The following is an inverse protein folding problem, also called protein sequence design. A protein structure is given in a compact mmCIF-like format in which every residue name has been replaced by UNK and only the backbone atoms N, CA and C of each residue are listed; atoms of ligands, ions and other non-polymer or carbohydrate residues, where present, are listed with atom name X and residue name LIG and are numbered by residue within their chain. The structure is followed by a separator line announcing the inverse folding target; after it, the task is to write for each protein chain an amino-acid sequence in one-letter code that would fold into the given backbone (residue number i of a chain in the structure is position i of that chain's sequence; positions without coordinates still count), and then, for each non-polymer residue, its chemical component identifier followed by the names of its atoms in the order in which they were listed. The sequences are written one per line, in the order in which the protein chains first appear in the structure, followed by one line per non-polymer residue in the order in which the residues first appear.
data_IF_438003512739
#
_entry.id   IF_438003512739
#
_cell.length_a   1.000
_cell.length_b   1.000
_cell.length_c   1.000
_cell.angle_alpha   90.00
_cell.angle_beta   90.00
_cell.angle_gamma   90.00
#
_symmetry.space_group_name_H-M   'P 1'
#
loop_
_entity.id
_entity.type
_entity.pdbx_description
1 polymer ?
#
# COMPACT_ATOMS: atom_id res chain seq x y z
N UNK A 1 -0.65 21.00 7.13
CA UNK A 1 -0.26 19.93 6.65
C UNK A 1 1.30 19.71 6.72
N UNK A 2 2.29 20.48 6.07
CA UNK A 2 3.19 20.21 5.97
C UNK A 2 4.23 20.34 7.55
N UNK A 3 3.53 20.73 8.83
CA UNK A 3 3.94 20.60 10.03
C UNK A 3 3.86 19.30 10.40
N UNK A 4 2.48 18.95 9.93
CA UNK A 4 2.50 17.43 10.84
C UNK A 4 3.35 16.14 10.26
N UNK A 5 3.57 16.50 8.74
CA UNK A 5 4.09 15.59 7.74
C UNK A 5 5.90 15.62 8.53
N UNK A 6 5.82 16.89 8.45
CA UNK A 6 7.79 16.98 9.59
C UNK A 6 7.30 16.73 10.56
N UNK A 7 6.43 16.66 11.59
CA UNK A 7 6.74 15.56 12.67
C UNK A 7 6.84 14.21 13.06
N UNK A 8 5.62 13.75 11.95
CA UNK A 8 5.61 12.38 11.73
C UNK A 8 7.08 12.04 11.11
N UNK A 9 7.49 12.50 10.14
CA UNK A 9 9.03 12.41 9.33
C UNK A 9 10.31 12.10 10.72
N UNK A 10 10.12 13.40 11.47
CA UNK A 10 11.12 13.20 12.26
C UNK A 10 10.89 12.25 13.39
N UNK A 11 9.88 11.79 14.14
CA UNK A 11 9.73 10.69 14.56
C UNK A 11 9.66 9.41 14.27
N UNK A 12 9.80 9.26 12.72
CA UNK A 12 9.56 7.74 12.15
C UNK A 12 11.32 7.79 11.79
N UNK A 13 12.31 8.62 11.71
CA UNK A 13 13.33 8.72 11.96
C UNK A 13 14.34 8.49 13.45
N UNK A 14 13.58 8.89 14.11
CA UNK A 14 13.95 9.03 15.38
C UNK A 14 14.07 7.98 16.02
N UNK A 15 13.02 6.85 15.77
CA UNK A 15 12.59 5.91 15.76
C UNK A 15 13.62 4.62 15.20
N UNK A 16 14.06 5.22 14.41
CA UNK A 16 15.27 4.43 13.14
C UNK A 16 14.46 3.77 12.00
N UNK A 17 13.13 4.15 11.88
CA UNK A 17 12.25 3.16 11.00
C UNK A 17 12.91 2.91 9.03
N UNK A 18 13.07 1.63 9.26
CA UNK A 18 13.69 1.05 8.02
C UNK A 18 12.70 0.79 7.10
N UNK A 19 11.26 0.83 7.23
CA UNK A 19 10.12 0.67 6.81
C UNK A 19 9.26 1.78 7.10
N UNK A 20 8.33 2.33 5.92
CA UNK A 20 7.31 2.77 6.39
C UNK A 20 6.11 2.47 5.52
N UNK A 21 5.51 1.71 6.05
CA UNK A 21 3.98 1.13 5.70
C UNK A 21 2.87 1.77 6.31
N UNK A 22 2.38 2.18 5.08
CA UNK A 22 0.97 3.02 4.77
C UNK A 22 -0.31 2.04 5.18
N UNK A 23 -1.02 1.51 6.02
CA UNK A 23 -1.82 0.39 5.90
C UNK A 23 -3.14 1.67 6.49
N UNK A 24 -4.08 1.73 5.50
CA UNK A 24 -4.96 2.47 5.06
C UNK A 24 -5.51 4.18 5.98
N UNK A 25 -4.26 4.26 5.21
CA UNK A 25 -3.30 5.98 5.48
C UNK A 25 -4.39 7.11 3.96
N UNK A 26 -5.24 6.96 4.85
CA UNK A 26 -6.28 8.20 3.85
C UNK A 26 -5.80 9.50 3.57
N UNK A 27 -4.09 10.19 3.65
CA UNK A 27 -3.86 11.41 3.46
C UNK A 27 -3.06 10.87 1.92
N UNK A 28 -3.21 11.84 1.33
CA UNK A 28 -2.20 12.34 0.29
C UNK A 28 -0.96 12.98 0.93
N UNK A 29 0.25 12.39 0.48
CA UNK A 29 1.44 12.71 1.52
C UNK A 29 2.60 13.61 1.11
N UNK A 30 2.54 14.56 1.17
CA UNK A 30 3.43 15.88 0.32
C UNK A 30 4.67 15.24 -0.54
N UNK A 31 5.21 16.14 -1.47
CA UNK A 31 6.45 15.10 -2.15
C UNK A 31 7.61 15.36 -1.47
N UNK A 32 7.95 16.50 -0.57
CA UNK A 32 8.80 16.22 0.30
C UNK A 32 9.29 14.73 1.64
N UNK A 33 7.72 14.65 1.79
CA UNK A 33 7.60 13.54 2.58
C UNK A 33 7.85 12.06 2.06
N UNK A 34 7.48 12.24 0.69
CA UNK A 34 7.65 11.26 0.07
C UNK A 34 9.20 10.64 -0.40
N UNK A 35 9.96 11.84 -0.72
CA UNK A 35 11.27 12.21 -1.28
C UNK A 35 12.52 11.45 0.01
N UNK A 36 11.72 11.90 1.33
CA UNK A 36 12.66 11.65 2.59
C UNK A 36 12.25 9.90 2.62
N UNK A 37 11.33 9.27 2.45
CA UNK A 37 11.11 8.05 2.56
C UNK A 37 11.58 6.93 1.32
N UNK A 38 11.56 7.87 -0.09
CA UNK A 38 11.88 6.83 -1.01
C UNK A 38 12.45 5.71 -0.94
N UNK A 39 12.42 4.68 -1.60
CA UNK A 39 12.88 3.76 -1.25
C UNK A 39 12.45 2.55 0.01
N UNK A 40 11.72 3.07 0.86
CA UNK A 40 11.11 2.36 2.12
C UNK A 40 9.55 2.73 2.41
N UNK A 41 9.17 3.49 1.70
CA UNK A 41 7.44 3.95 1.99
C UNK A 41 7.11 3.06 1.28
N UNK A 42 6.30 2.24 1.83
CA UNK A 42 5.07 1.27 0.72
C UNK A 42 3.86 1.34 1.34
N UNK A 43 2.84 0.93 0.01
CA UNK A 43 1.73 1.12 0.38
C UNK A 43 0.72 0.15 -0.46
N UNK A 44 -0.35 -0.62 0.53
CA UNK A 44 -1.25 -1.90 0.09
C UNK A 44 -2.44 -0.59 -0.30
N UNK A 45 -2.61 -1.34 -1.32
CA UNK A 45 -3.78 -0.65 -2.28
C UNK A 45 -5.03 -2.11 -2.61
N UNK A 46 -6.30 -1.87 -2.40
CA UNK A 46 -7.24 -3.06 -2.75
C UNK A 46 -7.68 -3.27 -4.22
N UNK A 47 -6.56 -3.08 -5.32
CA UNK A 47 -7.03 -3.39 -6.60
C UNK A 47 -5.55 -3.81 -6.95
N UNK A 48 -5.89 -4.86 -8.02
CA UNK A 48 -4.91 -4.98 -9.34
C UNK A 48 -4.39 -3.83 -10.07
N UNK A 49 -3.19 -3.15 -9.69
CA UNK A 49 -2.72 -1.79 -9.98
C UNK A 49 -2.12 -2.20 -11.35
N UNK A 50 -2.60 -1.34 -12.62
CA UNK A 50 -3.03 -0.45 -12.97
C UNK A 50 -4.21 0.01 -13.35
N UNK A 51 -5.47 -0.89 -12.48
CA UNK A 51 -6.67 -1.14 -13.08
C UNK A 51 -7.21 -0.16 -12.24
N UNK A 52 -7.41 -0.54 -10.91
CA UNK A 52 -8.17 0.86 -10.38
C UNK A 52 -7.62 1.66 -9.27
N UNK A 53 -6.74 2.63 -9.54
CA UNK A 53 -5.99 3.61 -8.79
C UNK A 53 -7.50 4.30 -7.95
N UNK A 54 -6.86 4.90 -6.63
CA UNK A 54 -7.32 5.84 -5.69
C UNK A 54 -8.91 5.05 -4.95
N UNK A 55 -9.60 6.09 -4.25
CA UNK A 55 -10.43 5.09 -3.12
C UNK A 55 -12.02 4.71 -3.78
N UNK A 56 -12.32 3.54 -3.17
CA UNK A 56 -13.39 2.76 -3.82
C UNK A 56 -13.15 1.64 -4.79
N UNK A 57 -11.67 1.24 -4.54
CA UNK A 57 -11.43 0.48 -5.72
C UNK A 57 -12.07 -0.92 -6.16
N UNK A 58 -12.56 -1.35 -4.98
CA UNK A 58 -13.15 -2.91 -4.73
C UNK A 58 -14.42 -2.72 -5.13
N UNK A 59 -15.21 -1.35 -4.83
CA UNK A 59 -16.52 -1.39 -5.39
C UNK A 59 -16.87 -0.99 -7.19
N UNK A 60 -15.64 0.04 -7.64
CA UNK A 60 -15.90 0.12 -8.49
C UNK A 60 -15.18 -0.65 -9.86
N UNK A 61 -13.84 -1.75 -9.18
CA UNK A 61 -14.14 -3.44 -10.10
C UNK A 61 -15.21 -3.89 -9.87
N UNK A 62 -15.89 -3.96 -8.90
CA UNK A 62 -17.18 -5.28 -8.99
C UNK A 62 -18.29 -4.42 -9.47
N UNK A 63 -18.34 -3.12 -9.59
CA UNK A 63 -19.38 -2.36 -10.73
C UNK A 63 -19.20 -2.72 -11.96
N UNK A 64 -17.68 -2.96 -12.51
CA UNK A 64 -17.28 -2.79 -13.78
C UNK A 64 -17.31 -4.32 -14.70
N UNK A 65 -17.66 -5.46 -13.34
CA UNK A 65 -18.10 -6.73 -13.78
C UNK A 65 -16.73 -7.27 -13.84
N UNK A 66 -15.75 -6.67 -13.13
CA UNK A 66 -14.42 -7.68 -13.04
C UNK A 66 -14.86 -8.89 -12.33
N UNK A 67 -14.38 -10.01 -12.88
CA UNK A 67 -14.24 -11.15 -12.38
C UNK A 67 -12.82 -11.69 -11.63
N UNK A 68 -12.16 -10.68 -11.56
CA UNK A 68 -10.82 -10.95 -10.83
C UNK A 68 -10.37 -9.63 -10.30
N UNK A 69 -10.67 -9.45 -9.10
CA UNK A 69 -10.00 -8.69 -8.08
C UNK A 69 -8.64 -9.04 -7.51
N UNK A 70 -8.02 -7.96 -6.87
CA UNK A 70 -6.76 -8.39 -6.18
C UNK A 70 -6.44 -7.37 -5.22
N UNK A 71 -5.34 -7.27 -4.70
CA UNK A 71 -4.45 -6.27 -3.82
C UNK A 71 -3.12 -5.86 -4.48
N UNK A 72 -2.64 -5.14 -4.29
CA UNK A 72 -1.16 -4.76 -4.96
C UNK A 72 -0.52 -3.77 -3.33
N UNK A 73 0.46 -4.34 -3.49
CA UNK A 73 1.73 -3.52 -2.37
C UNK A 73 2.76 -2.80 -2.91
N UNK A 74 3.02 -1.93 -3.03
CA UNK A 74 3.94 -1.27 -3.96
C UNK A 74 4.52 -0.04 -3.37
N UNK A 75 5.93 0.55 -3.66
CA UNK A 75 6.57 2.18 -3.44
C UNK A 75 5.55 3.13 -3.52
N UNK A 76 5.51 4.05 -2.42
CA UNK A 76 5.03 5.20 -2.88
C UNK A 76 5.89 5.98 -3.37
N UNK A 77 4.94 6.95 -4.91
CA UNK A 77 5.76 8.15 -5.21
C UNK A 77 4.84 8.80 -5.12
N UNK A 78 5.27 10.42 -6.08
CA UNK A 78 4.28 11.55 -6.26
C UNK A 78 2.97 11.30 -6.89
N UNK A 79 3.01 10.24 -7.28
CA UNK A 79 1.62 10.23 -8.44
C UNK A 79 0.69 9.15 -6.99
N UNK A 80 -0.71 8.77 -7.46
CA UNK A 80 -1.61 8.03 -6.86
C UNK A 80 -1.73 6.85 -7.39
N UNK A 81 -1.12 5.62 -6.47
CA UNK A 81 -0.79 4.23 -6.70
C UNK A 81 -0.23 4.39 -8.05
N UNK A 82 0.85 4.76 -8.39
CA UNK A 82 1.56 4.53 -9.57
C UNK A 82 3.09 3.82 -9.25
N UNK A 83 3.78 4.14 -8.08
CA UNK A 83 4.90 3.57 -7.94
C UNK A 83 4.88 2.30 -7.69
N UNK A 84 6.55 1.79 -8.09
CA UNK A 84 6.90 0.51 -8.38
C UNK A 84 6.42 -0.97 -7.44
N UNK A 85 5.36 -2.15 -8.09
CA UNK A 85 5.00 -2.29 -7.56
C UNK A 85 5.74 -3.99 -6.96
N UNK A 86 5.89 -3.84 -5.95
CA UNK A 86 6.98 -4.82 -5.08
C UNK A 86 5.76 -6.25 -5.27
N UNK A 87 4.54 -6.43 -5.37
CA UNK A 87 3.61 -7.98 -5.37
C UNK A 87 3.06 -7.50 -5.24
N UNK A 88 1.65 -8.31 -5.62
CA UNK A 88 0.26 -8.63 -5.67
C UNK A 88 -0.66 -9.70 -5.49
N UNK A 89 -1.47 -9.85 -5.27
CA UNK A 89 -2.91 -11.15 -5.00
C UNK A 89 -4.36 -10.99 -5.78
N UNK A 90 -4.19 -11.87 -6.47
CA UNK A 90 -5.53 -12.19 -7.18
C UNK A 90 -6.55 -12.51 -5.82
N UNK A 91 -7.66 -12.14 -6.43
CA UNK A 91 -9.22 -12.50 -5.30
C UNK A 91 -10.13 -12.46 -6.40
N UNK A 92 -10.59 -13.61 -6.53
CA UNK A 92 -12.04 -14.14 -7.01
C UNK A 92 -13.04 -12.99 -6.90
N UNK A 93 -14.07 -12.67 -7.58
CA UNK A 93 -14.86 -11.82 -7.82
C UNK A 93 -16.39 -12.83 -6.92
N UNK A 94 -16.75 -12.86 -5.53
CA UNK A 94 -17.78 -13.14 -5.06
C UNK A 94 -19.36 -13.41 -5.53
N UNK A 95 -19.92 -13.42 -4.84
CA UNK A 95 -21.24 -13.02 -5.65
C UNK A 95 -22.27 -12.04 -4.88
N UNK A 96 -21.26 -11.63 -3.90
CA UNK A 96 -21.69 -10.20 -3.62
C UNK A 96 -20.73 -9.22 -3.48
N UNK A 97 -20.82 -7.65 -3.33
CA UNK A 97 -20.09 -7.58 -3.00
C UNK A 97 -19.31 -6.76 -1.83
N UNK A 98 -20.19 -7.66 -0.50
CA UNK A 98 -19.85 -7.75 0.50
C UNK A 98 -19.04 -8.59 1.00
N UNK A 99 -18.99 -9.97 0.22
CA UNK A 99 -17.94 -10.94 0.12
C UNK A 99 -17.37 -10.89 -0.41
N UNK A 100 -16.87 -9.85 -1.19
CA UNK A 100 -15.80 -9.89 -2.07
C UNK A 100 -14.97 -8.46 -1.44
N UNK A 101 -15.54 -7.64 -0.74
CA UNK A 101 -14.86 -6.69 0.04
C UNK A 101 -13.87 -7.59 1.30
N UNK A 102 -14.77 -8.62 1.51
CA UNK A 102 -14.36 -9.63 2.80
C UNK A 102 -12.67 -10.30 2.02
N UNK A 103 -13.02 -10.29 1.15
CA UNK A 103 -11.87 -12.06 0.61
C UNK A 103 -10.75 -10.94 0.45
N UNK A 104 -11.06 -9.29 -0.38
CA UNK A 104 -10.38 -8.40 -0.79
C UNK A 104 -9.19 -8.36 0.43
N UNK A 105 -9.77 -7.41 1.54
CA UNK A 105 -9.06 -7.47 2.91
C UNK A 105 -8.35 -8.39 3.51
N UNK A 106 -8.99 -9.75 3.40
CA UNK A 106 -8.75 -10.86 3.93
C UNK A 106 -7.16 -11.21 3.29
N UNK A 107 -7.14 -10.42 1.67
CA UNK A 107 -5.63 -11.31 0.92
C UNK A 107 -4.92 -10.14 1.09
N UNK A 108 -5.19 -8.53 1.61
CA UNK A 108 -4.53 -7.16 1.74
C UNK A 108 -3.88 -7.27 3.01
N UNK A 109 -4.64 -8.13 4.20
CA UNK A 109 -3.97 -8.28 5.84
C UNK A 109 -2.73 -9.09 5.52
N UNK A 110 -2.99 -10.36 4.52
CA UNK A 110 -1.82 -11.07 4.58
C UNK A 110 -0.77 -10.77 3.36
N UNK A 111 -0.94 -10.79 2.60
CA UNK A 111 0.23 -9.79 1.31
C UNK A 111 1.06 -8.41 2.63
N UNK A 112 0.09 -7.71 2.98
CA UNK A 112 1.14 -6.82 3.13
C UNK A 112 1.76 -7.07 4.51
N UNK A 113 1.38 -7.33 5.21
CA UNK A 113 2.09 -8.16 6.69
C UNK A 113 3.37 -8.96 6.33
N UNK A 114 2.98 -9.84 4.99
CA UNK A 114 4.29 -10.91 4.62
C UNK A 114 5.15 -9.71 3.83
N UNK A 115 4.88 -9.04 2.54
CA UNK A 115 6.09 -7.76 2.42
C UNK A 115 6.65 -7.11 3.52
N UNK A 116 5.97 -6.50 4.53
CA UNK A 116 6.51 -5.97 5.06
C UNK A 116 7.63 -6.62 6.46
N UNK A 117 7.29 -7.65 6.91
CA UNK A 117 8.34 -8.82 7.05
C UNK A 117 9.53 -8.65 6.16
N UNK A 118 9.10 -9.38 5.16
CA UNK A 118 10.46 -9.78 3.86
C UNK A 118 11.28 -8.06 3.49
N UNK A 119 10.48 -7.20 3.61
CA UNK A 119 11.36 -5.69 3.76
C UNK A 119 12.12 -5.54 4.81
N UNK A 120 11.47 -5.94 5.74
CA UNK A 120 12.52 -5.62 7.47
C UNK A 120 13.82 -6.56 7.10
N UNK A 121 13.46 -7.87 6.95
CA UNK A 121 14.41 -8.95 6.65
C UNK A 121 15.46 -8.55 5.73
N UNK A 122 15.03 -7.67 4.88
CA UNK A 122 15.73 -7.48 3.80
C UNK A 122 16.89 -6.02 4.27
N UNK A 123 16.17 -4.99 4.93
CA UNK A 123 16.75 -4.19 5.30
C UNK A 123 17.85 -4.46 6.80
N UNK A 124 17.66 -5.50 7.31
CA UNK A 124 18.49 -5.94 8.62
C UNK A 124 19.54 -6.75 8.10
N UNK A 125 19.35 -7.64 7.05
CA UNK A 125 20.69 -7.99 6.05
C UNK A 125 21.57 -7.11 5.73
N UNK A 126 21.58 -5.91 5.26
CA UNK A 126 21.99 -4.89 4.71
C UNK A 126 22.75 -3.94 5.83
N UNK A 127 22.74 -4.23 7.06
CA UNK A 127 23.00 -3.46 8.48
C UNK A 127 24.52 -4.25 8.50
N UNK A 128 25.49 -3.09 8.26
CA UNK A 128 26.81 -3.43 8.45
C UNK A 128 27.60 -4.13 9.74
#
# INVERSE_FOLDING_TARGET
RAEAESAIATALETAGADVVALAGFMRVLGGPFVDRFAGRLVNVHPSLLPAWPGIEAIRRAWEAGDAMLGVTVHYVDKGMDTGPIIGNVVVARGATLEETEVAVHEAEHRLFTRITVELLDAADAQRP
#
